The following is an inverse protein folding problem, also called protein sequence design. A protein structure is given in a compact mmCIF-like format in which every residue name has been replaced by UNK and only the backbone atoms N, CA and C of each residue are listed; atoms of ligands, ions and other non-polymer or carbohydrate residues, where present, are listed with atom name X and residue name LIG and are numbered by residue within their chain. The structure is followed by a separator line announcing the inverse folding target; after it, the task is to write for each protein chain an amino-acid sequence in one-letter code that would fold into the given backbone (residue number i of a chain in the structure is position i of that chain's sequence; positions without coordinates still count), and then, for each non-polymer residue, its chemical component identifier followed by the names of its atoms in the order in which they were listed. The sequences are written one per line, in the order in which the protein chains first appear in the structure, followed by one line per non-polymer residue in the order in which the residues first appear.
data_IF_618769381649
#
_entry.id   IF_618769381649
#
_cell.length_a   1.000
_cell.length_b   1.000
_cell.length_c   1.000
_cell.angle_alpha   90.00
_cell.angle_beta   90.00
_cell.angle_gamma   90.00
#
_symmetry.space_group_name_H-M   'P 1'
#
loop_
_entity.id
_entity.type
_entity.pdbx_description
1 polymer ?
#
# COMPACT_ATOMS: atom_id res chain seq x y z
N UNK A 1 -15.12 -21.18 -3.47
CA UNK A 1 -15.04 -21.09 -3.35
C UNK A 1 -14.76 -20.65 -2.87
N UNK A 2 -14.58 -20.34 -3.39
CA UNK A 2 -14.19 -20.29 -2.70
C UNK A 2 -14.03 -19.60 -2.52
N UNK A 3 -13.46 -19.06 -1.63
CA UNK A 3 -13.26 -19.15 -1.64
C UNK A 3 -11.96 -18.87 -1.15
N UNK A 4 -12.34 -18.93 -0.96
CA UNK A 4 -11.27 -19.18 -0.95
C UNK A 4 -10.90 -18.02 -1.88
N UNK A 5 -10.80 -17.65 -2.05
CA UNK A 5 -10.35 -17.37 -1.77
C UNK A 5 -10.51 -16.27 -2.00
N UNK A 6 -10.83 -16.69 -1.22
CA UNK A 6 -11.12 -14.78 -0.62
C UNK A 6 -10.36 -14.25 -0.40
N UNK A 7 -9.69 -13.27 -1.24
CA UNK A 7 -8.56 -12.79 -0.93
C UNK A 7 -9.14 -11.70 -0.29
N UNK A 8 -8.59 -11.62 1.46
CA UNK A 8 -8.87 -10.47 2.30
C UNK A 8 -8.66 -9.02 1.18
N UNK A 9 -9.14 -8.18 1.71
CA UNK A 9 -8.52 -6.67 0.65
C UNK A 9 -7.81 -6.11 1.44
N UNK A 10 -8.01 -6.26 2.73
CA UNK A 10 -6.62 -5.94 3.50
C UNK A 10 -5.79 -6.58 3.75
N UNK A 11 -5.28 -7.51 3.06
CA UNK A 11 -4.13 -8.06 2.73
C UNK A 11 -3.56 -7.71 1.32
N UNK A 12 -4.42 -8.16 0.46
CA UNK A 12 -3.83 -7.61 -0.78
C UNK A 12 -3.55 -5.79 -0.89
N UNK A 13 -4.20 -4.92 0.06
CA UNK A 13 -3.72 -3.23 -0.09
C UNK A 13 -2.32 -3.44 1.07
N UNK A 14 -1.98 -4.05 2.05
CA UNK A 14 -0.89 -4.71 2.68
C UNK A 14 0.33 -4.79 1.63
N UNK A 15 -0.25 -5.79 0.79
CA UNK A 15 1.12 -6.38 -0.47
C UNK A 15 1.55 -5.02 -1.22
N UNK A 16 0.30 -4.45 -1.48
CA UNK A 16 0.59 -2.79 -2.23
C UNK A 16 1.58 -1.96 -2.03
N UNK A 17 0.92 -1.64 -0.45
CA UNK A 17 1.94 -0.85 0.44
C UNK A 17 3.30 -1.42 0.29
N UNK A 18 3.38 -2.38 0.59
CA UNK A 18 4.75 -2.70 0.79
C UNK A 18 5.73 -2.50 -0.61
N UNK A 19 4.93 -3.18 -1.74
CA UNK A 19 5.72 -2.57 -2.72
C UNK A 19 5.76 -1.33 -3.65
N UNK A 20 5.20 -0.11 -3.33
CA UNK A 20 5.19 1.07 -3.09
C UNK A 20 6.04 1.64 -2.32
N UNK A 21 6.22 1.12 -1.13
CA UNK A 21 7.05 1.31 -0.22
C UNK A 21 8.86 1.10 -1.06
N UNK A 22 8.82 -0.47 -1.14
CA UNK A 22 9.87 -0.53 -1.58
C UNK A 22 10.53 0.18 -2.88
N UNK A 23 9.57 0.49 -3.80
CA UNK A 23 9.66 1.16 -4.71
C UNK A 23 10.05 2.66 -4.15
N UNK A 24 9.69 3.29 -3.39
CA UNK A 24 10.20 4.58 -2.74
C UNK A 24 11.63 4.83 -2.14
N UNK A 25 11.81 3.41 -1.25
CA UNK A 25 13.32 2.93 -1.33
C UNK A 25 13.78 3.40 -2.39
N UNK A 26 13.84 2.40 -3.32
CA UNK A 26 14.64 3.01 -4.44
C UNK A 26 14.67 4.21 -4.90
N UNK A 27 13.85 4.89 -5.30
CA UNK A 27 13.87 6.18 -6.33
C UNK A 27 14.37 6.76 -4.69
N UNK A 28 14.11 6.97 -3.76
CA UNK A 28 14.99 7.78 -2.77
C UNK A 28 16.57 7.52 -3.10
N UNK A 29 17.07 6.10 -3.16
CA UNK A 29 18.90 5.78 -3.15
C UNK A 29 19.15 6.74 -4.40
N UNK A 30 18.33 6.37 -5.72
CA UNK A 30 18.59 7.60 -6.51
C UNK A 30 18.26 9.11 -6.74
N UNK A 31 18.13 9.51 -5.69
CA UNK A 31 18.23 11.27 -5.33
C UNK A 31 16.94 11.66 -6.20
N UNK A 32 15.55 10.99 -6.36
CA UNK A 32 14.65 11.63 -6.91
C UNK A 32 13.50 11.64 -6.25
N UNK A 33 13.46 13.60 -5.10
CA UNK A 33 12.58 13.14 -4.54
C UNK A 33 11.42 13.62 -4.83
N UNK A 34 11.24 13.91 -5.91
CA UNK A 34 9.22 14.29 -6.56
C UNK A 34 9.39 13.39 -6.74
N UNK A 35 9.86 12.43 -7.31
CA UNK A 35 9.14 11.23 -7.69
C UNK A 35 8.94 10.38 -6.13
N UNK A 36 10.09 10.24 -5.26
CA UNK A 36 9.81 9.75 -3.70
C UNK A 36 8.19 10.25 -3.34
N UNK A 37 8.23 11.66 -3.40
CA UNK A 37 7.41 12.13 -2.68
C UNK A 37 5.75 11.10 -3.33
N UNK A 38 5.77 11.21 -4.38
CA UNK A 38 4.84 10.86 -5.21
C UNK A 38 4.24 9.24 -4.49
N UNK A 39 5.87 8.37 -4.43
CA UNK A 39 5.60 7.37 -3.89
C UNK A 39 4.78 7.29 -3.03
N UNK A 40 4.84 7.94 -1.84
CA UNK A 40 5.15 8.07 -0.34
C UNK A 40 3.37 8.38 -0.46
N UNK A 41 2.94 9.54 -0.86
CA UNK A 41 1.76 9.96 -0.85
C UNK A 41 0.34 8.88 -1.71
N UNK A 42 1.07 7.80 -2.53
CA UNK A 42 0.15 6.24 -3.18
C UNK A 42 0.41 5.48 -1.64
N UNK A 43 1.66 5.34 -1.11
CA UNK A 43 1.57 4.37 0.13
C UNK A 43 0.95 5.01 1.10
N UNK A 44 0.55 6.44 1.48
CA UNK A 44 -0.48 6.52 2.43
C UNK A 44 -2.16 6.64 1.98
N UNK A 45 -2.50 6.84 0.83
CA UNK A 45 -3.78 6.29 0.56
C UNK A 45 -3.80 5.03 0.97
N UNK A 46 -3.21 3.79 0.42
CA UNK A 46 -3.18 2.56 0.47
C UNK A 46 -3.70 2.70 2.20
N UNK A 47 -2.76 2.97 3.10
CA UNK A 47 -2.87 3.04 4.57
C UNK A 47 -3.93 3.83 4.51
N UNK A 48 -4.40 4.63 3.82
CA UNK A 48 -5.93 5.08 4.70
C UNK A 48 -6.90 4.27 4.12
N UNK A 49 -6.77 3.38 3.18
CA UNK A 49 -8.28 2.50 2.79
C UNK A 49 -7.83 1.51 3.41
N UNK A 50 -6.47 0.69 3.87
CA UNK A 50 -6.22 -0.35 5.08
C UNK A 50 -7.09 -0.11 6.36
N UNK A 51 -7.12 1.34 6.85
CA UNK A 51 -7.79 1.47 7.67
C UNK A 51 -8.94 1.75 8.28
N UNK A 52 -9.86 1.86 6.54
CA UNK A 52 -11.02 2.06 6.43
C UNK A 52 -11.38 0.69 6.78
N UNK A 53 -11.25 0.40 5.86
CA UNK A 53 -11.54 -1.09 6.14
C UNK A 53 -11.36 -2.09 7.09
N UNK A 54 -10.71 -1.86 8.09
CA UNK A 54 -10.59 -2.25 9.73
C UNK A 54 -11.90 -2.16 10.02
N UNK A 55 -11.80 -0.47 10.17
CA UNK A 55 -13.05 -0.19 10.93
C UNK A 55 -14.30 -0.83 10.38
N UNK A 56 -14.34 -0.54 9.21
CA UNK A 56 -15.52 -1.29 8.75
C UNK A 56 -15.72 -2.64 9.43
N UNK A 57 -14.83 -3.58 9.32
CA UNK A 57 -15.00 -5.00 9.98
C UNK A 57 -14.99 -4.95 11.39
N UNK A 58 -14.65 -4.12 12.21
CA UNK A 58 -14.87 -4.12 13.36
C UNK A 58 -16.94 -3.86 14.04
#
# INVERSE_FOLDING_TARGET
MFGLFKKDPVEQLKKEYQAVMEEAMHIQRSGDLKAYARKIEAAERILAEIETLKAKKS
#
